data_IF_260671912480
#
_entry.id   IF_260671912480
#
_cell.length_a   1.000
_cell.length_b   1.000
_cell.length_c   1.000
_cell.angle_alpha   90.00
_cell.angle_beta   90.00
_cell.angle_gamma   90.00
#
_symmetry.space_group_name_H-M   'P 1'
#
loop_
_entity.id
_entity.type
_entity.pdbx_description
1 polymer ?
#
# COMPACT_ATOMS: atom_id res chain seq x y z
N UNK A 1 11.57 -26.26 31.35
CA UNK A 1 10.66 -25.28 30.94
C UNK A 1 9.86 -25.67 31.12
N UNK A 2 8.61 -24.87 31.66
CA UNK A 2 7.10 -24.79 31.61
C UNK A 2 6.85 -24.55 30.03
N UNK A 3 5.63 -25.40 29.30
CA UNK A 3 4.83 -25.00 28.66
C UNK A 3 3.31 -24.10 28.61
N UNK A 4 3.61 -22.85 28.73
CA UNK A 4 2.35 -22.19 28.43
C UNK A 4 1.47 -22.13 27.34
N UNK A 5 0.57 -22.55 27.84
CA UNK A 5 -1.06 -22.64 26.28
C UNK A 5 -0.79 -20.82 26.18
N UNK A 6 -1.21 -20.94 25.04
CA UNK A 6 -1.68 -19.97 23.75
C UNK A 6 -3.09 -19.89 23.63
N UNK A 7 -4.11 -20.80 23.90
CA UNK A 7 -5.21 -20.85 24.00
C UNK A 7 -6.43 -19.60 23.59
N UNK A 8 -6.22 -19.13 25.01
CA UNK A 8 -6.78 -17.78 25.31
C UNK A 8 -6.39 -16.33 24.47
N UNK A 9 -5.38 -16.23 24.66
CA UNK A 9 -4.66 -15.40 23.64
C UNK A 9 -4.87 -14.92 22.04
N UNK A 10 -4.81 -16.30 21.74
CA UNK A 10 -5.04 -16.74 20.50
C UNK A 10 -6.99 -16.19 20.33
N UNK A 11 -7.43 -16.72 20.78
CA UNK A 11 -9.15 -16.10 20.40
C UNK A 11 -9.33 -14.74 20.60
N UNK A 12 -8.62 -14.20 22.01
CA UNK A 12 -8.65 -13.21 22.11
C UNK A 12 -8.19 -11.71 21.20
N UNK A 13 -7.04 -11.93 20.26
CA UNK A 13 -6.40 -11.57 19.06
C UNK A 13 -7.18 -11.76 17.94
N UNK A 14 -8.07 -12.92 17.92
CA UNK A 14 -9.00 -13.13 16.55
C UNK A 14 -10.54 -12.12 16.87
N UNK A 15 -10.57 -12.16 17.63
CA UNK A 15 -12.45 -11.77 18.21
C UNK A 15 -12.00 -10.20 18.03
N UNK A 16 -10.73 -9.44 18.51
CA UNK A 16 -10.36 -7.91 18.33
C UNK A 16 -10.17 -7.55 16.68
N UNK A 17 -9.74 -8.42 16.03
CA UNK A 17 -9.04 -8.40 15.02
C UNK A 17 -10.87 -8.23 13.67
N UNK A 18 -11.73 -9.43 14.41
CA UNK A 18 -13.06 -9.42 13.39
C UNK A 18 -13.43 -8.34 14.11
N UNK A 19 -13.84 -7.50 15.09
CA UNK A 19 -14.31 -6.74 15.48
C UNK A 19 -14.21 -5.14 14.51
N UNK A 20 -12.72 -5.04 14.79
CA UNK A 20 -12.26 -3.88 13.79
C UNK A 20 -12.99 -4.58 12.53
N UNK A 21 -13.41 -5.30 11.24
CA UNK A 21 -13.62 -5.98 10.27
C UNK A 21 -14.99 -6.29 10.17
N UNK A 22 -15.61 -5.71 11.29
CA UNK A 22 -17.13 -6.29 11.48
C UNK A 22 -18.31 -5.39 10.29
N UNK A 23 -17.71 -3.88 9.31
CA UNK A 23 -18.16 -3.17 8.52
C UNK A 23 -18.48 -4.20 7.33
N UNK A 24 -17.58 -5.38 7.20
CA UNK A 24 -17.37 -6.23 6.37
C UNK A 24 -18.59 -6.93 5.61
N UNK A 25 -19.64 -7.12 5.11
CA UNK A 25 -20.81 -8.05 4.89
C UNK A 25 -20.39 -9.13 5.27
N UNK A 26 -20.03 -9.74 3.88
CA UNK A 26 -19.78 -11.12 4.00
C UNK A 26 -18.79 -11.95 4.59
N UNK A 27 -17.51 -11.03 4.66
CA UNK A 27 -15.71 -11.21 4.96
C UNK A 27 -15.89 -10.91 6.11
N UNK A 28 -16.55 -10.27 7.19
CA UNK A 28 -15.84 -10.16 8.56
C UNK A 28 -16.07 -10.96 9.14
N UNK A 29 -16.66 -12.44 8.63
CA UNK A 29 -16.49 -13.60 10.01
C UNK A 29 -15.57 -14.50 9.74
N UNK A 30 -14.79 -14.80 9.09
CA UNK A 30 -13.71 -15.23 8.42
C UNK A 30 -12.09 -14.85 8.51
N UNK A 31 -11.07 -14.91 9.70
CA UNK A 31 -9.83 -14.12 9.79
C UNK A 31 -9.26 -14.63 8.81
N UNK A 32 -8.99 -15.39 7.66
CA UNK A 32 -8.33 -15.86 6.67
C UNK A 32 -8.94 -14.78 5.43
N UNK A 33 -10.42 -14.59 5.34
CA UNK A 33 -10.67 -13.64 4.37
C UNK A 33 -10.84 -11.97 4.72
N UNK A 34 -10.62 -11.80 5.80
CA UNK A 34 -9.96 -10.42 6.16
C UNK A 34 -8.95 -9.69 5.95
N UNK A 35 -7.60 -11.28 5.92
CA UNK A 35 -6.47 -10.55 6.02
C UNK A 35 -6.40 -11.07 4.32
N UNK A 36 -7.40 -11.58 3.64
CA UNK A 36 -7.19 -11.96 1.97
C UNK A 36 -7.44 -10.08 1.22
N UNK A 37 -8.86 -9.92 1.91
CA UNK A 37 -8.96 -8.23 2.27
C UNK A 37 -8.22 -7.37 2.18
N UNK A 38 -7.77 -7.22 3.25
CA UNK A 38 -6.01 -6.48 3.82
C UNK A 38 -5.15 -6.15 2.94
N UNK A 39 -4.88 -7.43 2.35
CA UNK A 39 -3.38 -7.62 1.55
C UNK A 39 -3.98 -6.99 0.21
N UNK A 40 -5.25 -7.30 0.05
CA UNK A 40 -5.91 -6.31 -1.54
C UNK A 40 -6.26 -5.45 -1.84
N UNK A 41 -6.76 -4.88 -0.68
CA UNK A 41 -6.66 -3.57 -0.39
C UNK A 41 -5.43 -2.62 -0.49
N UNK A 42 -4.27 -2.84 0.01
CA UNK A 42 -2.76 -2.32 0.23
C UNK A 42 -2.35 -2.34 -1.37
N UNK A 43 -2.93 -3.44 -2.22
CA UNK A 43 -1.86 -3.71 -3.72
C UNK A 43 -3.08 -2.82 -4.64
N UNK A 44 -4.11 -2.47 -4.40
CA UNK A 44 -4.48 -1.54 -5.11
C UNK A 44 -4.38 -0.11 -4.94
N UNK A 45 -4.67 0.67 -3.39
CA UNK A 45 -3.96 1.68 -2.67
C UNK A 45 -2.41 2.23 -3.33
N UNK A 46 -1.67 0.66 -3.71
CA UNK A 46 -0.46 0.53 -4.54
C UNK A 46 -0.54 1.13 -5.91
N UNK A 47 -1.21 0.21 -6.54
CA UNK A 47 -1.87 0.62 -7.95
C UNK A 47 -2.44 2.26 -8.18
N UNK A 48 -3.07 2.51 -7.49
CA UNK A 48 -3.46 3.95 -7.70
C UNK A 48 -2.26 4.69 -7.44
N UNK A 49 -1.40 4.44 -6.53
CA UNK A 49 -0.03 5.82 -6.88
C UNK A 49 0.46 5.44 -7.84
N UNK A 50 0.81 4.63 -8.33
CA UNK A 50 1.55 3.92 -9.68
C UNK A 50 0.72 4.94 -10.90
N UNK A 51 -1.05 4.81 -11.23
CA UNK A 51 -1.58 5.33 -12.04
C UNK A 51 -1.45 6.87 -11.65
N UNK A 52 -1.65 7.63 -10.25
CA UNK A 52 -1.54 8.65 -10.24
C UNK A 52 -0.12 9.38 -10.99
N UNK A 53 1.03 8.61 -10.96
CA UNK A 53 2.38 9.06 -11.06
C UNK A 53 2.15 9.33 -12.84
N UNK A 54 1.73 8.05 -13.47
CA UNK A 54 1.87 7.93 -14.56
C UNK A 54 0.92 8.51 -15.25
N UNK A 55 -0.38 9.12 -14.54
CA UNK A 55 -1.38 9.99 -15.25
C UNK A 55 -0.74 11.40 -15.63
N UNK A 56 0.15 11.96 -14.39
CA UNK A 56 1.03 13.39 -14.30
C UNK A 56 2.16 13.03 -15.39
N UNK A 57 2.84 11.99 -15.60
CA UNK A 57 3.99 11.85 -16.85
C UNK A 57 3.45 12.28 -18.05
N UNK A 58 2.07 11.73 -18.27
CA UNK A 58 1.27 11.39 -19.50
C UNK A 58 0.90 13.02 -20.04
N UNK A 59 0.41 13.85 -19.32
CA UNK A 59 0.66 15.58 -19.31
C UNK A 59 1.91 16.13 -19.77
N UNK A 60 2.93 16.08 -19.35
CA UNK A 60 3.74 16.63 -19.59
C UNK A 60 5.17 16.60 -19.49
N UNK A 61 5.48 14.82 -20.11
CA UNK A 61 6.94 14.55 -20.24
C UNK A 61 6.84 12.94 -20.86
N UNK A 62 7.02 12.50 -22.19
CA UNK A 62 7.30 10.87 -22.45
C UNK A 62 8.14 9.92 -21.80
N UNK A 63 8.03 10.29 -20.27
CA UNK A 63 8.86 9.92 -19.35
C UNK A 63 7.63 8.85 -18.63
N UNK A 64 8.42 7.22 -18.32
CA UNK A 64 7.82 5.94 -17.89
C UNK A 64 7.66 5.96 -16.23
N UNK A 65 6.75 5.16 -15.50
CA UNK A 65 7.02 5.11 -14.12
C UNK A 65 8.64 4.32 -14.09
N UNK A 66 8.81 3.12 -15.43
CA UNK A 66 9.67 2.46 -15.05
C UNK A 66 11.14 2.83 -14.90
N UNK A 67 11.51 3.97 -15.59
CA UNK A 67 12.59 4.63 -15.79
C UNK A 67 12.43 5.72 -14.91
N UNK A 68 11.77 6.11 -14.05
CA UNK A 68 11.40 6.99 -13.14
C UNK A 68 11.90 6.13 -11.62
N UNK A 69 11.53 4.92 -11.32
CA UNK A 69 12.03 3.94 -10.23
C UNK A 69 13.39 3.69 -11.01
N UNK A 70 14.31 3.24 -11.81
CA UNK A 70 15.10 3.14 -12.43
C UNK A 70 16.70 4.12 -11.54
N UNK A 71 15.97 5.34 -12.27
CA UNK A 71 16.70 6.44 -12.03
C UNK A 71 16.65 6.62 -10.58
N UNK A 72 15.41 6.54 -9.33
CA UNK A 72 15.42 7.10 -8.06
C UNK A 72 16.66 5.61 -7.86
N UNK A 73 16.59 4.18 -8.49
CA UNK A 73 17.32 3.67 -7.63
C UNK A 73 19.08 3.69 -7.95
N UNK A 74 19.20 4.32 -9.17
CA UNK A 74 20.64 4.26 -9.58
C UNK A 74 21.21 5.75 -8.28
N UNK A 75 20.03 7.31 -8.33
CA UNK A 75 20.56 7.43 -7.18
C UNK A 75 20.62 7.38 -5.87
N UNK A 76 20.21 6.30 -5.68
CA UNK A 76 19.86 5.69 -4.49
C UNK A 76 18.67 6.56 -3.62
N UNK A 77 18.33 7.08 -4.13
CA UNK A 77 17.40 8.05 -3.21
C UNK A 77 15.49 6.89 -3.06
N UNK A 78 15.55 6.19 -1.71
CA UNK A 78 14.51 5.86 -1.09
C UNK A 78 13.60 5.83 -1.31
N UNK A 79 12.74 6.77 -1.94
CA UNK A 79 11.46 7.30 -1.75
C UNK A 79 10.21 6.49 -2.05
N UNK A 80 9.36 6.30 -1.28
CA UNK A 80 7.89 5.67 -0.80
C UNK A 80 6.87 6.15 -1.93
N UNK A 81 6.63 5.25 -2.45
CA UNK A 81 5.54 5.85 -4.00
C UNK A 81 4.27 6.20 -3.20
N UNK A 82 3.82 6.40 -2.33
CA UNK A 82 3.07 7.22 -1.37
C UNK A 82 3.14 8.30 -1.50
N UNK A 83 4.33 9.00 -1.10
CA UNK A 83 5.50 10.48 -0.88
C UNK A 83 5.25 10.39 -2.56
N UNK A 84 5.80 9.71 -3.13
CA UNK A 84 5.95 10.31 -4.52
C UNK A 84 4.40 10.49 -5.76
N UNK A 85 3.70 10.06 -5.15
CA UNK A 85 2.58 10.00 -5.77
C UNK A 85 1.56 11.83 -5.24
N UNK A 86 1.93 11.85 -4.09
CA UNK A 86 1.55 13.13 -3.70
C UNK A 86 2.65 14.19 -3.92
N UNK A 87 4.16 13.87 -3.64
CA UNK A 87 4.49 15.26 -4.97
C UNK A 87 4.07 15.39 -6.30
N UNK A 88 3.90 14.29 -7.07
CA UNK A 88 3.10 14.75 -8.69
C UNK A 88 2.27 15.00 -8.25
N UNK A 89 1.05 15.59 -7.52
CA UNK A 89 -0.09 16.28 -7.40
C UNK A 89 0.42 17.31 -7.34
N UNK A 90 1.00 18.09 -5.72
CA UNK A 90 1.40 19.16 -5.24
C UNK A 90 2.18 20.37 -5.88
N UNK A 91 3.35 19.29 -6.32
CA UNK A 91 3.96 19.90 -8.07
C UNK A 91 4.76 19.26 -8.91
N UNK A 92 4.07 19.39 -10.19
CA UNK A 92 4.33 18.88 -11.34
C UNK A 92 5.98 19.12 -11.67
N UNK A 93 6.58 20.55 -11.37
CA UNK A 93 7.73 21.03 -11.88
C UNK A 93 9.08 20.36 -10.78
N UNK A 94 8.75 19.60 -9.56
CA UNK A 94 9.56 18.72 -9.01
C UNK A 94 10.23 17.35 -9.79
N UNK A 95 9.14 17.22 -10.20
CA UNK A 95 9.54 15.52 -10.94
C UNK A 95 10.17 15.72 -12.27
N UNK A 96 10.52 17.18 -12.89
CA UNK A 96 11.56 17.06 -13.98
C UNK A 96 12.79 16.95 -13.40
N UNK A 97 12.97 17.86 -11.74
CA UNK A 97 14.25 17.81 -11.61
C UNK A 97 15.45 16.50 -10.91
N UNK A 98 14.19 15.41 -11.26
CA UNK A 98 14.58 14.03 -10.44
C UNK A 98 15.29 13.45 -11.72
#
# INVERSE_FOLDING_TARGET
MTRIKRGYIARDVEQKFVYLHQAFEAHSRLTRTITQQKIRALTDIRRLWINRINAEFAKGVSYSYSRLIHDLYKRQLLFNRKILAQIAISNRNCLYMI
#
